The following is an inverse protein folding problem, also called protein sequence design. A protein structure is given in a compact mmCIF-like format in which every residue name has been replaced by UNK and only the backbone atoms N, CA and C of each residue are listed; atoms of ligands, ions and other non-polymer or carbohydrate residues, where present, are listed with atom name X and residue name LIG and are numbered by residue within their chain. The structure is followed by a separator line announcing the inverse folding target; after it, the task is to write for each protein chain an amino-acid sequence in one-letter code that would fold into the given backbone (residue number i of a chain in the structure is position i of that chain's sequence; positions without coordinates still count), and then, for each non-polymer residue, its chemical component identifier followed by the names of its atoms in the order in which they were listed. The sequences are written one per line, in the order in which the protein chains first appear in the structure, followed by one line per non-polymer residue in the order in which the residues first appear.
data_IF_221807169952
#
_entry.id   IF_221807169952
#
_cell.length_a   1.000
_cell.length_b   1.000
_cell.length_c   1.000
_cell.angle_alpha   90.00
_cell.angle_beta   90.00
_cell.angle_gamma   90.00
#
_symmetry.space_group_name_H-M   'P 1'
#
loop_
_entity.id
_entity.type
_entity.pdbx_description
1 polymer ?
#
# COMPACT_ATOMS: atom_id res chain seq x y z
N UNK A 1 18.01 14.67 -11.48
CA UNK A 1 18.37 13.52 -12.64
C UNK A 1 19.01 12.60 -11.58
N UNK A 2 18.35 11.13 -11.68
CA UNK A 2 18.84 10.13 -10.66
C UNK A 2 19.29 9.25 -11.81
N UNK A 3 20.50 8.98 -11.97
CA UNK A 3 21.41 7.85 -12.71
C UNK A 3 21.18 6.73 -12.30
N UNK A 4 20.42 5.80 -12.91
CA UNK A 4 20.87 4.32 -13.37
C UNK A 4 21.34 3.41 -12.11
N UNK A 5 20.70 2.42 -12.11
CA UNK A 5 21.66 1.05 -11.50
C UNK A 5 21.03 -0.29 -11.24
N UNK A 6 20.11 -0.83 -12.64
CA UNK A 6 20.12 -1.62 -12.58
C UNK A 6 20.94 -3.11 -12.31
N UNK A 7 20.70 -3.56 -10.79
CA UNK A 7 21.77 -4.73 -10.21
C UNK A 7 20.71 -6.08 -10.29
N UNK A 8 21.37 -6.61 -11.09
CA UNK A 8 20.55 -7.95 -10.82
C UNK A 8 20.89 -8.77 -9.66
N UNK A 9 19.60 -7.75 -8.98
CA UNK A 9 19.18 -8.70 -7.32
C UNK A 9 18.03 -9.32 -8.04
N UNK A 10 18.31 -10.77 -7.97
CA UNK A 10 16.57 -11.54 -7.70
C UNK A 10 16.01 -10.61 -6.41
N UNK A 11 15.10 -9.94 -6.96
CA UNK A 11 13.71 -9.03 -5.98
C UNK A 11 13.13 -10.34 -5.63
N UNK A 12 13.89 -11.20 -4.71
CA UNK A 12 12.46 -11.90 -4.09
C UNK A 12 11.34 -11.38 -4.20
N UNK A 13 10.36 -11.93 -5.20
CA UNK A 13 8.64 -10.40 -4.80
C UNK A 13 8.60 -10.94 -3.45
N UNK A 14 8.26 -9.51 -2.63
CA UNK A 14 7.71 -9.60 -1.79
C UNK A 14 6.00 -10.31 -1.36
N UNK A 15 6.44 -11.12 -0.24
CA UNK A 15 5.03 -11.92 -0.23
C UNK A 15 3.89 -10.85 -0.11
N UNK A 16 2.65 -11.34 -0.68
CA UNK A 16 1.51 -10.67 -0.31
C UNK A 16 0.83 -11.03 1.14
N UNK A 17 0.15 -9.40 1.46
CA UNK A 17 -0.04 -9.97 2.76
C UNK A 17 -1.33 -10.25 2.82
N UNK A 18 -2.17 -11.03 3.39
CA UNK A 18 -3.14 -11.39 3.74
C UNK A 18 -3.84 -10.39 4.62
N UNK A 19 -4.74 -9.82 4.74
CA UNK A 19 -5.97 -9.17 5.42
C UNK A 19 -5.94 -8.66 6.91
N UNK A 20 -5.26 -10.03 7.62
CA UNK A 20 -4.72 -10.22 8.69
C UNK A 20 -3.24 -9.92 9.42
N UNK A 21 -2.74 -9.85 8.25
CA UNK A 21 -1.03 -9.32 8.28
C UNK A 21 -0.72 -7.68 8.44
N UNK A 22 0.56 -7.44 9.30
CA UNK A 22 0.60 -6.23 9.44
C UNK A 22 1.38 -6.15 7.81
N UNK A 23 0.80 -4.77 7.46
CA UNK A 23 1.38 -4.29 6.49
C UNK A 23 2.30 -3.42 6.16
N UNK A 24 2.80 -2.73 7.53
CA UNK A 24 4.29 -2.07 7.72
C UNK A 24 5.24 -2.40 7.33
N UNK A 25 5.68 -3.40 7.23
CA UNK A 25 6.98 -4.27 6.62
C UNK A 25 6.84 -3.96 5.01
N UNK A 26 5.84 -4.31 4.19
CA UNK A 26 5.85 -4.35 3.06
C UNK A 26 5.84 -2.59 2.71
N UNK A 27 4.96 -1.92 3.67
CA UNK A 27 5.03 -0.32 2.58
C UNK A 27 6.47 0.44 2.92
N UNK A 28 6.96 -0.09 3.60
CA UNK A 28 8.15 0.68 3.51
C UNK A 28 9.49 0.06 2.32
N UNK A 29 9.60 -1.09 1.57
CA UNK A 29 10.50 -1.79 0.97
C UNK A 29 9.44 -1.79 -0.31
N UNK A 30 7.81 -1.28 -0.84
CA UNK A 30 7.68 -1.28 -1.98
C UNK A 30 7.58 0.18 -2.36
N UNK A 31 7.62 0.54 -3.96
CA UNK A 31 7.37 1.69 -4.50
C UNK A 31 6.10 2.03 -4.32
N UNK A 32 5.44 0.88 -4.58
CA UNK A 32 3.55 0.93 -4.52
C UNK A 32 3.12 -0.23 -3.71
N UNK A 33 2.03 -0.07 -3.19
CA UNK A 33 0.86 -0.93 -2.17
C UNK A 33 0.06 -1.41 -3.77
N UNK A 34 -0.77 -2.49 -3.45
CA UNK A 34 -2.07 -2.91 -4.39
C UNK A 34 -2.89 -3.72 -3.41
N UNK A 35 -3.50 -3.24 -3.13
CA UNK A 35 -5.10 -3.41 -2.22
C UNK A 35 -6.23 -3.96 -2.78
N UNK A 36 -6.16 -5.23 -2.79
CA UNK A 36 -7.18 -6.09 -3.18
C UNK A 36 -7.93 -6.97 -2.18
N UNK A 37 -8.19 -6.61 -0.86
CA UNK A 37 -8.56 -7.56 0.17
C UNK A 37 -9.82 -6.79 0.49
N UNK A 38 -10.18 -7.29 1.78
CA UNK A 38 -11.65 -6.67 2.37
C UNK A 38 -11.46 -5.46 2.79
N UNK A 39 -12.54 -4.94 2.89
CA UNK A 39 -13.00 -3.63 3.31
C UNK A 39 -12.38 -3.00 4.77
N UNK A 40 -12.36 -4.22 5.40
CA UNK A 40 -11.97 -4.23 7.08
C UNK A 40 -10.17 -3.71 7.21
N UNK A 41 -9.76 -3.93 6.33
CA UNK A 41 -8.42 -4.07 6.05
C UNK A 41 -7.51 -2.76 5.17
N UNK A 42 -8.18 -2.30 4.59
CA UNK A 42 -8.32 -0.93 3.86
C UNK A 42 -7.67 0.14 4.46
N UNK A 43 -8.39 0.92 6.21
CA UNK A 43 -7.38 1.53 6.95
C UNK A 43 -6.19 1.54 7.40
N UNK A 44 -5.80 -0.12 7.51
CA UNK A 44 -4.69 -0.23 8.46
C UNK A 44 -3.75 0.08 7.22
N UNK A 45 -3.87 -0.44 5.85
CA UNK A 45 -3.29 -0.41 4.52
C UNK A 45 -2.97 1.02 3.47
N UNK A 46 -4.15 2.23 4.36
CA UNK A 46 -3.98 3.16 3.82
C UNK A 46 -2.99 3.55 5.24
N UNK A 47 -2.67 3.29 6.38
CA UNK A 47 -2.52 4.09 7.49
C UNK A 47 -0.90 4.04 7.28
N UNK A 48 -0.55 2.83 6.88
CA UNK A 48 0.77 2.55 6.26
C UNK A 48 1.58 3.09 4.99
N UNK A 49 0.85 2.72 4.05
CA UNK A 49 1.07 3.63 2.49
C UNK A 49 1.69 5.02 3.24
N UNK A 50 0.77 5.59 3.57
CA UNK A 50 0.78 7.50 4.29
C UNK A 50 2.28 7.39 5.32
N UNK A 51 2.59 6.55 6.02
CA UNK A 51 3.47 6.44 6.78
C UNK A 51 4.30 6.14 6.38
N UNK A 52 4.79 5.21 5.33
CA UNK A 52 6.22 4.90 4.83
C UNK A 52 6.46 6.19 3.48
N UNK A 53 4.96 6.97 3.02
CA UNK A 53 5.31 7.80 2.20
C UNK A 53 5.40 6.66 0.90
N UNK A 54 4.66 5.76 0.56
CA UNK A 54 4.40 4.54 -0.42
C UNK A 54 3.39 4.80 -1.25
N UNK A 55 3.46 5.06 -2.70
CA UNK A 55 2.12 4.80 -2.98
C UNK A 55 1.30 3.67 -3.07
N UNK A 56 -0.20 3.82 -3.03
CA UNK A 56 -0.88 2.31 -2.61
C UNK A 56 -2.30 3.25 -4.33
N UNK A 57 -2.55 1.62 -4.72
CA UNK A 57 -3.80 1.53 -5.71
C UNK A 57 -4.70 0.40 -5.22
N UNK A 58 -6.16 1.28 -4.86
CA UNK A 58 -6.79 0.71 -3.89
C UNK A 58 -7.69 -0.07 -5.15
N UNK A 59 -7.98 -1.64 -5.27
CA UNK A 59 -9.36 -2.42 -5.84
C UNK A 59 -10.26 -2.82 -5.05
N UNK A 60 -10.10 -2.88 -3.52
CA UNK A 60 -11.37 -2.89 -2.64
C UNK A 60 -12.38 -2.32 -2.86
N UNK A 61 -13.48 -3.37 -2.84
CA UNK A 61 -14.78 -3.08 -3.28
C UNK A 61 -15.75 -3.05 -1.62
N UNK A 62 -16.97 -2.79 -2.14
CA UNK A 62 -17.85 -2.32 -0.96
C UNK A 62 -17.38 -1.38 0.78
N UNK A 63 -16.69 -0.60 -0.14
CA UNK A 63 -16.03 0.78 1.11
C UNK A 63 -17.47 1.12 1.35
N UNK A 64 -17.01 1.69 2.81
CA UNK A 64 -18.21 3.20 3.69
C UNK A 64 -17.29 4.48 2.70
N UNK A 65 -18.60 5.50 3.11
CA UNK A 65 -18.01 6.46 2.91
C UNK A 65 -17.31 7.01 3.81
N UNK A 66 -16.22 6.70 4.98
CA UNK A 66 -15.80 6.64 5.71
C UNK A 66 -14.73 6.25 4.85
N UNK A 67 -14.76 5.34 4.51
CA UNK A 67 -13.36 4.84 3.62
C UNK A 67 -12.74 5.69 2.48
N UNK A 68 -14.05 6.03 2.00
CA UNK A 68 -13.58 6.74 0.11
C UNK A 68 -13.18 8.05 1.29
N UNK A 69 -13.51 9.06 2.00
CA UNK A 69 -13.22 9.80 2.86
C UNK A 69 -11.47 10.13 3.21
N UNK A 70 -11.22 8.58 3.44
CA UNK A 70 -10.12 8.12 3.85
C UNK A 70 -8.62 8.10 2.87
N UNK A 71 -9.92 8.10 1.93
CA UNK A 71 -8.58 7.89 0.57
C UNK A 71 -8.72 8.74 -0.06
N UNK A 72 -9.82 9.99 0.12
CA UNK A 72 -9.66 11.27 -0.49
C UNK A 72 -8.79 12.01 0.31
N UNK A 73 -8.24 11.85 1.83
CA UNK A 73 -7.29 12.55 2.32
C UNK A 73 -6.12 12.23 1.97
N UNK A 74 -5.88 11.04 1.35
CA UNK A 74 -4.53 10.36 1.45
C UNK A 74 -4.18 10.77 0.14
N UNK A 75 -4.57 10.95 -0.75
CA UNK A 75 -4.55 11.43 -2.44
C UNK A 75 -4.31 12.42 -1.98
N UNK A 76 -4.22 13.75 -0.98
CA UNK A 76 -3.79 14.94 -1.21
C UNK A 76 -1.96 15.15 0.08
N UNK A 77 -1.86 13.90 0.41
CA UNK A 77 -0.63 13.78 0.81
C UNK A 77 0.74 13.84 -0.03
#
# INVERSE_FOLDING_TARGET
MRASGFGSSRASTPPASDAREDPNPLARIADVLVDFSAPSAVEAHLAAARAAGTAIVIGTTGLSPQHQSMIDDAAKD
#
